data_IF_197025369593
#
_entry.id   IF_197025369593
#
_cell.length_a   1.000
_cell.length_b   1.000
_cell.length_c   1.000
_cell.angle_alpha   90.00
_cell.angle_beta   90.00
_cell.angle_gamma   90.00
#
_symmetry.space_group_name_H-M   'P 1'
#
loop_
_entity.id
_entity.type
_entity.pdbx_description
1 polymer ?
#
# COMPACT_ATOMS: atom_id res chain seq x y z
N UNK A 1 -19.88 87.81 15.70
CA UNK A 1 -18.55 86.63 16.29
C UNK A 1 -19.96 85.73 16.15
N UNK A 2 -20.33 85.34 15.36
CA UNK A 2 -21.82 84.07 15.10
C UNK A 2 -21.56 82.95 16.08
N UNK A 3 -22.18 82.59 16.57
CA UNK A 3 -22.37 81.11 17.06
C UNK A 3 -22.93 80.24 16.61
N UNK A 4 -23.06 80.55 15.18
CA UNK A 4 -23.68 79.83 14.43
C UNK A 4 -22.38 78.69 13.72
N UNK A 5 -21.72 78.77 14.08
CA UNK A 5 -20.14 78.38 13.48
C UNK A 5 -20.28 76.96 14.05
N UNK A 6 -20.79 76.44 15.25
CA UNK A 6 -20.25 75.36 15.96
C UNK A 6 -21.10 74.30 16.13
N UNK A 7 -21.77 73.94 15.08
CA UNK A 7 -23.06 72.42 14.52
C UNK A 7 -21.92 72.34 13.72
N UNK A 8 -21.74 70.80 13.23
CA UNK A 8 -21.67 70.08 12.01
C UNK A 8 -20.01 69.46 12.09
N UNK A 9 -19.11 69.22 13.22
CA UNK A 9 -18.17 68.32 13.55
C UNK A 9 -18.49 67.10 14.71
N UNK A 10 -19.47 67.05 14.80
CA UNK A 10 -20.07 65.83 16.12
C UNK A 10 -20.89 64.70 15.15
N UNK A 11 -21.19 64.46 14.09
CA UNK A 11 -21.78 63.21 13.51
C UNK A 11 -20.53 62.59 12.26
N UNK A 12 -19.06 62.52 12.35
CA UNK A 12 -18.34 61.12 11.23
C UNK A 12 -18.24 60.31 12.38
N UNK A 13 -18.96 59.61 12.89
CA UNK A 13 -18.94 58.08 14.22
C UNK A 13 -18.05 57.69 13.05
N UNK A 14 -16.83 56.91 13.44
CA UNK A 14 -15.78 56.10 12.29
C UNK A 14 -15.73 55.03 12.24
N UNK A 15 -17.01 54.42 13.37
CA UNK A 15 -17.23 53.00 13.53
C UNK A 15 -18.14 52.18 12.76
N UNK A 16 -18.18 52.82 11.51
CA UNK A 16 -19.38 52.21 10.38
C UNK A 16 -18.86 52.29 8.74
N UNK A 17 -17.57 52.89 8.80
CA UNK A 17 -16.87 52.56 6.99
C UNK A 17 -16.71 51.38 6.59
N UNK A 18 -17.13 50.13 7.58
CA UNK A 18 -16.91 48.82 6.50
C UNK A 18 -17.99 49.38 5.43
N UNK A 19 -17.71 50.25 4.46
CA UNK A 19 -17.96 50.21 3.27
C UNK A 19 -18.16 48.76 2.81
N UNK A 20 -19.09 47.88 2.47
CA UNK A 20 -19.18 46.65 2.08
C UNK A 20 -17.62 46.78 0.54
N UNK A 21 -16.61 46.36 0.80
CA UNK A 21 -15.00 46.41 -0.28
C UNK A 21 -15.31 44.81 -0.59
N UNK A 22 -16.43 44.70 -1.40
CA UNK A 22 -16.58 43.31 -1.71
C UNK A 22 -16.76 44.09 -3.42
N UNK A 23 -15.40 44.64 -3.79
CA UNK A 23 -15.39 44.93 -5.15
C UNK A 23 -14.58 43.66 -5.97
N UNK A 24 -15.75 43.23 -7.17
CA UNK A 24 -15.56 42.16 -7.63
C UNK A 24 -14.15 42.42 -8.44
N UNK A 25 -13.72 40.83 -7.97
CA UNK A 25 -12.13 40.55 -8.13
C UNK A 25 -12.07 40.35 -9.36
N UNK A 26 -11.83 41.37 -10.68
CA UNK A 26 -11.94 40.68 -12.18
C UNK A 26 -10.89 39.99 -12.30
N UNK A 27 -11.54 39.14 -13.25
CA UNK A 27 -10.53 37.91 -13.72
C UNK A 27 -9.24 38.22 -14.68
N UNK A 28 -9.20 39.42 -14.60
CA UNK A 28 -8.34 39.68 -15.19
C UNK A 28 -6.94 40.87 -14.37
N UNK A 29 -7.44 40.44 -13.20
CA UNK A 29 -6.47 40.94 -11.91
C UNK A 29 -5.92 39.58 -11.42
N UNK A 30 -6.03 38.41 -12.04
CA UNK A 30 -5.47 36.91 -11.23
C UNK A 30 -3.98 37.12 -11.08
N UNK A 31 -3.56 37.11 -10.13
CA UNK A 31 -1.78 37.36 -10.23
C UNK A 31 -1.18 35.71 -10.21
N UNK A 32 0.02 35.28 -10.76
CA UNK A 32 0.17 33.92 -10.67
C UNK A 32 0.51 33.67 -9.16
N UNK A 33 0.37 32.05 -8.93
CA UNK A 33 0.57 31.57 -7.93
C UNK A 33 2.00 31.24 -7.69
N UNK A 34 2.45 32.38 -6.72
CA UNK A 34 4.03 31.54 -5.96
C UNK A 34 4.33 29.76 -6.07
N UNK A 35 3.64 29.35 -5.56
CA UNK A 35 3.67 27.70 -5.61
C UNK A 35 2.00 26.92 -6.47
N UNK A 36 3.14 26.08 -6.89
CA UNK A 36 1.94 25.25 -7.74
C UNK A 36 0.65 24.62 -6.56
N UNK A 37 -0.17 24.47 -7.16
CA UNK A 37 -1.36 23.88 -7.07
C UNK A 37 -1.26 23.11 -6.14
N UNK A 38 -1.22 21.88 -4.95
CA UNK A 38 -1.05 20.65 -4.60
C UNK A 38 -1.62 19.30 -5.38
N UNK A 39 -0.73 18.36 -5.78
CA UNK A 39 -1.63 17.43 -6.55
C UNK A 39 -2.75 16.73 -5.66
N UNK A 40 -3.38 16.25 -6.35
CA UNK A 40 -4.17 15.24 -5.81
C UNK A 40 -3.56 13.93 -5.11
N UNK A 41 -3.98 13.77 -4.20
CA UNK A 41 -3.37 12.49 -2.95
C UNK A 41 -3.26 11.22 -3.59
N UNK A 42 -2.31 10.53 -3.88
CA UNK A 42 -2.58 9.12 -4.43
C UNK A 42 -3.66 8.58 -3.75
N UNK A 43 -4.11 7.44 -3.60
CA UNK A 43 -4.82 6.75 -2.81
C UNK A 43 -3.86 5.43 -2.09
N UNK A 44 -3.78 5.43 -1.01
CA UNK A 44 -3.22 4.10 0.02
C UNK A 44 -3.78 3.38 -0.72
N UNK A 45 -2.84 2.02 0.01
CA UNK A 45 -3.31 0.45 0.01
C UNK A 45 -4.41 0.33 0.62
N UNK A 46 -4.50 0.65 2.13
CA UNK A 46 -5.85 0.74 2.56
C UNK A 46 -6.83 1.12 1.40
N UNK A 47 -6.99 2.74 1.28
CA UNK A 47 -7.92 3.11 0.55
C UNK A 47 -8.36 2.49 -0.68
N UNK A 48 -7.37 1.62 -1.15
CA UNK A 48 -7.61 1.14 -2.54
C UNK A 48 -7.94 -0.10 -2.03
N UNK A 49 -7.93 -0.89 -1.13
CA UNK A 49 -8.70 -2.23 -0.74
C UNK A 49 -10.52 -1.76 -0.23
N UNK A 50 -10.12 -0.82 0.18
CA UNK A 50 -11.54 -0.17 1.18
C UNK A 50 -12.46 -0.23 0.14
N UNK A 51 -12.08 0.89 -1.26
CA UNK A 51 -12.51 0.81 -2.56
C UNK A 51 -13.22 -0.16 -3.05
N UNK A 52 -12.47 -0.98 -3.33
CA UNK A 52 -12.19 -2.33 -3.93
C UNK A 52 -13.45 -3.15 -3.19
N UNK A 53 -13.46 -3.10 -2.09
CA UNK A 53 -14.30 -3.80 -1.03
C UNK A 53 -15.71 -3.44 -0.75
N UNK A 54 -16.18 -1.84 -1.14
CA UNK A 54 -17.07 -1.23 -0.80
C UNK A 54 -17.17 -0.39 0.83
N UNK A 55 -15.83 -0.60 1.38
CA UNK A 55 -15.77 0.00 2.81
C UNK A 55 -16.21 1.23 2.86
N UNK A 56 -17.41 1.49 3.46
CA UNK A 56 -17.75 2.96 3.75
C UNK A 56 -17.12 3.76 4.56
N UNK A 57 -16.24 4.59 5.01
CA UNK A 57 -16.04 5.38 6.26
C UNK A 57 -17.12 5.99 6.80
N UNK A 58 -17.17 5.85 8.27
CA UNK A 58 -18.31 5.84 9.22
C UNK A 58 -17.86 6.41 10.46
N UNK A 59 -18.77 7.88 10.68
CA UNK A 59 -18.41 8.41 12.17
C UNK A 59 -18.36 7.69 13.32
N UNK A 60 -17.54 7.17 14.53
CA UNK A 60 -17.36 6.99 15.28
C UNK A 60 -17.85 7.81 16.17
N UNK A 61 -18.45 7.57 17.57
CA UNK A 61 -18.71 8.05 18.97
C UNK A 61 -17.67 8.14 19.20
N UNK A 62 -16.71 9.65 20.16
CA UNK A 62 -16.05 9.67 20.73
C UNK A 62 -15.59 9.34 22.28
N UNK A 63 -17.00 8.51 23.00
CA UNK A 63 -17.32 8.34 24.18
C UNK A 63 -17.92 6.66 23.85
N UNK A 64 -17.37 6.10 24.99
CA UNK A 64 -18.12 4.38 25.11
C UNK A 64 -19.40 4.64 26.37
N UNK A 65 -20.25 4.11 26.26
CA UNK A 65 -20.43 3.56 27.72
C UNK A 65 -19.73 2.73 28.17
N UNK A 66 -19.61 2.64 29.38
CA UNK A 66 -18.66 1.43 30.61
C UNK A 66 -19.51 1.17 31.68
N UNK A 67 -19.76 -0.32 31.15
CA UNK A 67 -21.18 -0.77 32.24
C UNK A 67 -20.55 -1.02 33.83
N UNK A 68 -19.13 -1.05 33.83
CA UNK A 68 -19.04 -1.39 35.36
C UNK A 68 -18.86 0.04 35.93
N UNK A 69 -18.90 1.25 35.24
CA UNK A 69 -18.80 2.21 35.91
C UNK A 69 -20.09 3.22 35.80
N UNK A 70 -20.58 2.78 34.86
CA UNK A 70 -21.78 3.70 34.33
C UNK A 70 -22.37 4.97 34.13
N UNK A 71 -20.76 5.04 33.43
CA UNK A 71 -20.59 6.38 32.91
C UNK A 71 -19.76 5.86 31.55
N UNK A 72 -20.06 7.61 30.76
CA UNK A 72 -19.68 7.75 29.58
C UNK A 72 -17.84 7.91 29.39
N UNK A 73 -17.17 6.98 29.37
CA UNK A 73 -15.89 6.83 29.04
C UNK A 73 -15.40 7.40 27.87
N UNK A 74 -14.25 8.30 27.63
CA UNK A 74 -13.12 8.14 26.17
C UNK A 74 -12.93 7.14 25.36
N UNK A 75 -13.08 6.79 24.40
CA UNK A 75 -12.55 5.83 23.37
C UNK A 75 -11.43 5.64 23.64
N UNK A 76 -10.54 6.65 23.71
CA UNK A 76 -8.40 6.98 23.59
C UNK A 76 -8.44 8.08 24.83
N UNK A 77 -7.29 7.88 24.60
CA UNK A 77 -6.78 8.98 25.84
C UNK A 77 -6.94 8.80 27.10
N UNK A 78 -6.70 9.43 28.07
CA UNK A 78 -6.47 9.70 29.89
C UNK A 78 -7.82 8.78 30.10
N UNK A 79 -8.34 8.01 30.97
CA UNK A 79 -9.36 7.99 31.47
C UNK A 79 -10.66 6.56 30.51
N UNK A 80 -9.90 6.42 29.49
CA UNK A 80 -10.47 5.37 28.29
C UNK A 80 -11.21 4.49 28.80
N UNK A 81 -11.79 3.33 27.96
CA UNK A 81 -12.63 2.02 28.29
C UNK A 81 -11.18 1.32 28.22
N UNK A 82 -11.26 0.31 29.23
CA UNK A 82 -10.20 -0.63 28.79
C UNK A 82 -8.27 -0.38 29.08
N UNK A 83 -7.82 0.71 30.17
CA UNK A 83 -7.01 1.00 30.16
C UNK A 83 -5.91 -0.11 30.99
N UNK A 84 -5.06 -0.56 30.21
CA UNK A 84 -4.13 -1.49 30.74
C UNK A 84 -3.33 -1.10 31.97
N UNK A 85 -2.77 0.15 31.96
CA UNK A 85 -2.52 1.04 32.68
C UNK A 85 -3.06 0.57 34.71
N UNK A 86 -4.52 1.17 34.52
CA UNK A 86 -5.83 0.71 35.59
C UNK A 86 -5.99 -0.39 36.39
N UNK A 87 -5.20 -1.79 35.39
CA UNK A 87 -5.59 -2.69 35.95
C UNK A 87 -4.74 -2.75 37.15
N UNK A 88 -4.83 -3.61 37.68
CA UNK A 88 -4.16 -3.54 39.21
C UNK A 88 -3.45 -4.95 39.33
N UNK A 89 -4.40 -6.24 38.07
CA UNK A 89 -3.93 -7.23 38.35
C UNK A 89 -4.77 -7.72 36.70
N UNK A 90 -3.55 -9.08 36.35
CA UNK A 90 -3.87 -9.59 35.19
C UNK A 90 -4.19 -11.09 35.21
N UNK A 91 -4.98 -11.53 34.78
CA UNK A 91 -5.41 -13.29 34.88
C UNK A 91 -4.06 -14.22 33.98
N UNK A 92 -3.21 -14.79 34.34
CA UNK A 92 -2.18 -15.38 33.71
C UNK A 92 -3.15 -16.78 32.78
N UNK A 93 -3.27 -16.61 31.76
CA UNK A 93 -3.95 -17.33 30.67
C UNK A 93 -3.02 -19.07 30.84
N UNK A 94 -4.14 -19.81 31.37
CA UNK A 94 -3.59 -21.70 31.66
C UNK A 94 -2.42 -22.29 30.62
N UNK A 95 -2.27 -21.41 29.39
CA UNK A 95 -1.76 -22.37 28.24
C UNK A 95 -0.40 -20.81 28.01
N UNK A 96 -0.30 -20.29 29.06
CA UNK A 96 0.77 -19.27 28.86
C UNK A 96 2.07 -19.66 30.09
N UNK A 97 3.15 -19.48 29.47
CA UNK A 97 4.49 -19.74 30.56
C UNK A 97 4.25 -18.94 31.32
N UNK A 98 4.53 -19.69 33.05
CA UNK A 98 3.65 -18.83 34.23
C UNK A 98 5.21 -17.66 34.65
N UNK A 99 6.47 -17.80 33.95
CA UNK A 99 7.63 -17.14 34.40
C UNK A 99 7.25 -15.87 33.55
N UNK A 100 5.83 -15.97 32.66
CA UNK A 100 6.04 -14.14 31.63
C UNK A 100 5.49 -13.51 31.92
N UNK A 101 5.92 -11.76 32.59
CA UNK A 101 5.04 -10.79 32.82
C UNK A 101 4.22 -10.63 31.71
N UNK A 102 2.90 -10.84 31.69
CA UNK A 102 1.73 -10.18 31.10
C UNK A 102 2.10 -8.76 30.55
N UNK A 103 2.01 -8.00 31.37
CA UNK A 103 1.77 -6.42 31.59
C UNK A 103 2.63 -5.80 30.60
N UNK A 104 3.82 -6.63 30.66
CA UNK A 104 5.36 -6.39 29.80
C UNK A 104 5.01 -7.16 28.45
N UNK A 105 4.52 -8.07 28.23
CA UNK A 105 4.16 -8.65 27.02
C UNK A 105 2.60 -7.52 26.17
N UNK A 106 2.33 -7.28 27.23
CA UNK A 106 0.97 -6.76 26.03
C UNK A 106 1.48 -5.33 26.10
N UNK A 107 2.48 -4.13 26.67
CA UNK A 107 3.40 -3.59 26.22
C UNK A 107 4.31 -3.42 24.84
N UNK A 108 5.37 -4.82 24.81
CA UNK A 108 5.63 -5.24 23.45
C UNK A 108 5.03 -5.02 22.73
N UNK A 109 3.41 -5.90 22.86
CA UNK A 109 2.61 -6.03 21.91
C UNK A 109 2.04 -5.08 20.81
N UNK A 110 1.81 -3.62 21.79
CA UNK A 110 1.31 -2.25 21.90
C UNK A 110 2.47 -1.74 20.97
N UNK A 111 3.73 -2.00 21.32
CA UNK A 111 4.59 -1.13 20.81
C UNK A 111 5.14 -1.92 19.44
N UNK A 112 5.05 -3.14 19.38
CA UNK A 112 4.99 -3.83 17.82
C UNK A 112 3.75 -3.61 16.78
N UNK A 113 2.96 -3.06 17.15
CA UNK A 113 1.36 -2.43 16.83
C UNK A 113 1.45 -1.33 16.20
N UNK A 114 2.01 -0.38 16.95
CA UNK A 114 2.57 0.80 16.80
C UNK A 114 3.93 0.96 15.45
N UNK A 115 4.66 0.04 15.70
CA UNK A 115 5.52 0.24 14.65
C UNK A 115 5.49 -0.40 13.36
N UNK A 116 4.57 -1.54 13.13
CA UNK A 116 3.73 -1.62 12.47
C UNK A 116 3.00 -1.00 11.64
N UNK A 117 2.44 -0.14 12.23
CA UNK A 117 1.28 0.87 11.76
C UNK A 117 2.61 1.91 10.92
N UNK A 118 3.32 2.76 11.70
CA UNK A 118 4.28 3.35 11.47
C UNK A 118 5.52 3.09 10.09
N UNK A 119 5.64 1.84 10.10
CA UNK A 119 6.36 1.14 9.04
C UNK A 119 5.24 0.95 7.77
N UNK A 120 3.81 0.59 7.97
CA UNK A 120 3.03 0.94 6.56
C UNK A 120 2.67 2.27 5.98
N UNK A 121 2.70 3.05 6.94
CA UNK A 121 2.25 4.86 6.87
C UNK A 121 3.66 4.66 5.52
N UNK A 122 5.06 4.51 6.28
CA UNK A 122 6.63 4.88 5.61
C UNK A 122 6.35 4.09 4.40
N UNK A 123 6.17 2.98 3.93
CA UNK A 123 5.81 2.72 3.08
C UNK A 123 4.58 3.05 1.68
N UNK A 124 4.03 3.89 2.27
CA UNK A 124 2.49 4.31 1.77
C UNK A 124 3.87 5.66 1.30
N UNK A 125 4.23 6.45 1.70
CA UNK A 125 4.99 7.78 2.15
C UNK A 125 6.19 7.45 0.41
N UNK A 126 7.00 6.67 0.88
CA UNK A 126 7.93 5.96 -0.36
C UNK A 126 6.91 5.20 -1.38
N UNK A 127 5.72 4.94 -1.88
CA UNK A 127 4.83 4.76 -3.29
C UNK A 127 4.65 6.03 -3.66
N UNK A 128 4.09 7.13 -2.99
CA UNK A 128 3.70 8.15 -3.15
C UNK A 128 4.97 9.22 -4.01
N UNK A 129 5.87 9.13 -3.10
CA UNK A 129 7.15 10.22 -3.63
C UNK A 129 8.00 9.35 -4.65
N UNK A 130 7.78 10.38 -6.04
CA UNK A 130 7.92 10.25 -7.05
C UNK A 130 9.43 9.54 -7.73
N UNK A 131 9.65 8.41 -8.46
CA UNK A 131 10.83 8.29 -8.73
C UNK A 131 11.58 9.09 -9.59
N UNK A 132 13.17 9.42 -8.90
CA UNK A 132 13.88 10.37 -8.88
C UNK A 132 13.98 11.00 -7.34
N UNK A 133 13.32 11.27 -6.44
CA UNK A 133 13.26 11.93 -5.00
C UNK A 133 13.54 10.94 -4.44
N UNK A 134 14.47 11.20 -3.51
CA UNK A 134 15.05 9.98 -2.30
C UNK A 134 13.59 10.14 -1.34
N UNK A 135 13.16 8.97 -0.86
CA UNK A 135 11.86 9.33 0.12
C UNK A 135 13.00 9.88 1.36
N UNK A 136 12.17 11.03 1.96
CA UNK A 136 12.75 11.42 3.62
C UNK A 136 12.68 10.47 4.59
N UNK A 137 12.72 9.23 4.44
CA UNK A 137 12.90 7.64 5.28
C UNK A 137 13.59 7.10 4.73
N UNK A 138 14.48 6.07 5.01
CA UNK A 138 15.27 4.70 4.20
C UNK A 138 14.84 3.82 4.36
N UNK A 139 13.43 3.79 4.11
CA UNK A 139 12.67 2.68 3.80
C UNK A 139 12.41 2.35 2.08
N UNK A 140 13.80 1.84 1.63
CA UNK A 140 13.54 1.50 0.20
C UNK A 140 12.20 0.37 0.01
N UNK A 141 11.19 1.23 -0.63
CA UNK A 141 10.23 0.24 -1.30
C UNK A 141 10.57 -0.70 -2.57
N UNK A 142 11.32 -1.49 -2.91
CA UNK A 142 11.68 -2.06 -4.15
C UNK A 142 10.18 -2.76 -4.31
N UNK A 143 9.59 -1.82 -5.26
CA UNK A 143 8.61 -2.37 -5.86
C UNK A 143 8.51 -2.52 -7.42
N UNK A 144 9.68 -2.31 -7.74
CA UNK A 144 10.26 -2.88 -8.92
C UNK A 144 11.30 -3.75 -9.03
N UNK A 145 11.57 -4.79 -9.47
CA UNK A 145 12.73 -5.47 -9.27
C UNK A 145 13.67 -4.85 -10.63
N UNK A 146 14.48 -3.18 -9.98
CA UNK A 146 15.00 -2.25 -10.71
C UNK A 146 16.60 -3.51 -10.94
N UNK A 147 17.10 -2.75 -11.90
CA UNK A 147 18.09 -3.16 -12.68
C UNK A 147 19.23 -3.23 -11.23
N UNK A 148 19.12 -2.49 -10.26
CA UNK A 148 20.25 -2.15 -8.99
C UNK A 148 19.41 -2.70 -8.00
N UNK A 149 18.31 -3.25 -7.78
CA UNK A 149 17.77 -4.29 -6.78
C UNK A 149 18.29 -5.90 -7.47
N UNK A 150 18.45 -6.05 -9.07
CA UNK A 150 18.76 -6.99 -9.12
C UNK A 150 20.39 -7.11 -9.22
N UNK A 151 21.19 -6.75 -9.32
CA UNK A 151 22.64 -6.23 -9.29
C UNK A 151 23.16 -6.76 -8.03
N UNK A 152 22.26 -5.84 -6.83
CA UNK A 152 22.73 -5.98 -5.49
C UNK A 152 22.41 -7.21 -5.02
N UNK A 153 20.95 -7.72 -5.48
CA UNK A 153 20.57 -9.40 -5.14
C UNK A 153 22.07 -10.05 -5.89
N UNK A 154 22.31 -10.10 -6.59
CA UNK A 154 23.17 -10.81 -7.38
C UNK A 154 24.57 -10.85 -6.50
N UNK A 155 25.44 -9.30 -6.21
CA UNK A 155 26.49 -9.35 -5.18
C UNK A 155 26.17 -9.66 -4.24
N UNK A 156 25.46 -9.70 -3.22
CA UNK A 156 25.00 -9.99 -1.99
C UNK A 156 24.82 -12.03 -2.26
N UNK A 157 24.74 -12.14 -3.28
CA UNK A 157 24.38 -13.99 -3.62
C UNK A 157 25.64 -14.20 -3.64
N UNK A 158 26.67 -13.41 -4.68
CA UNK A 158 28.25 -14.28 -4.80
C UNK A 158 28.59 -13.74 -3.50
N UNK A 159 28.60 -13.27 -2.52
CA UNK A 159 29.56 -12.53 -1.32
C UNK A 159 28.60 -13.80 0.12
N UNK A 160 27.48 -14.12 -0.50
CA UNK A 160 27.24 -15.03 0.72
C UNK A 160 26.91 -16.61 0.33
N UNK A 161 27.06 -17.16 -0.83
CA UNK A 161 27.03 -18.60 -1.35
C UNK A 161 28.54 -19.30 -0.56
N UNK A 162 29.64 -18.74 0.04
CA UNK A 162 30.43 -19.21 0.63
C UNK A 162 30.71 -19.83 2.37
N UNK A 163 29.68 -19.59 2.33
CA UNK A 163 28.91 -19.76 4.07
C UNK A 163 28.72 -21.46 4.38
N UNK A 164 28.73 -22.46 3.71
CA UNK A 164 28.49 -23.48 3.76
C UNK A 164 29.23 -24.86 3.30
N UNK A 165 30.32 -24.34 2.35
CA UNK A 165 31.61 -24.60 1.48
C UNK A 165 31.05 -25.65 0.18
N UNK A 166 29.77 -24.87 0.00
CA UNK A 166 29.23 -25.14 -1.50
C UNK A 166 29.25 -24.21 -2.66
N UNK A 167 30.26 -23.58 -3.23
CA UNK A 167 30.31 -22.38 -4.05
C UNK A 167 29.49 -22.64 -5.46
N UNK A 168 28.79 -21.84 -5.90
CA UNK A 168 28.07 -21.94 -7.30
C UNK A 168 29.18 -21.56 -8.70
N UNK A 169 29.37 -22.14 -9.49
CA UNK A 169 30.10 -21.89 -10.61
C UNK A 169 30.10 -20.34 -11.11
N UNK A 170 31.13 -19.68 -11.05
CA UNK A 170 31.55 -18.64 -11.69
C UNK A 170 30.59 -18.13 -13.07
N UNK A 171 29.79 -17.49 -12.54
CA UNK A 171 28.90 -17.12 -13.91
C UNK A 171 29.65 -15.94 -14.95
N UNK A 172 29.93 -16.08 -16.22
CA UNK A 172 30.74 -15.62 -17.35
C UNK A 172 29.88 -14.38 -17.36
N UNK A 173 30.90 -13.03 -16.87
CA UNK A 173 30.49 -11.40 -16.28
C UNK A 173 30.44 -11.08 -17.80
N UNK A 174 30.72 -11.53 -18.94
CA UNK A 174 30.98 -10.76 -19.74
C UNK A 174 29.37 -9.97 -20.61
N UNK A 175 29.70 -8.66 -20.33
CA UNK A 175 28.88 -8.06 -21.12
C UNK A 175 28.36 -8.07 -22.48
N UNK A 176 27.36 -8.59 -22.71
CA UNK A 176 27.01 -8.77 -24.17
C UNK A 176 27.09 -7.40 -24.53
N UNK A 177 28.02 -6.64 -25.44
CA UNK A 177 27.98 -5.21 -26.04
C UNK A 177 25.84 -5.04 -26.53
N UNK A 178 25.71 -3.81 -26.32
CA UNK A 178 24.67 -3.09 -26.43
C UNK A 178 24.66 -3.25 -27.79
N UNK A 179 25.59 -3.51 -28.72
CA UNK A 179 25.87 -3.55 -30.36
C UNK A 179 25.17 -4.88 -31.08
N UNK A 180 25.45 -5.51 -30.08
CA UNK A 180 24.85 -7.20 -30.87
C UNK A 180 23.02 -7.43 -30.96
N UNK A 181 22.29 -6.32 -30.06
CA UNK A 181 20.90 -6.38 -29.94
C UNK A 181 20.80 -5.72 -31.20
N UNK A 182 21.01 -4.63 -31.80
CA UNK A 182 20.50 -4.19 -33.26
C UNK A 182 21.13 -5.08 -34.38
N UNK A 183 21.86 -6.02 -33.94
CA UNK A 183 22.23 -6.65 -35.50
C UNK A 183 21.11 -8.03 -35.85
N UNK A 184 20.37 -8.23 -34.32
CA UNK A 184 19.45 -9.32 -34.87
C UNK A 184 17.96 -8.70 -35.22
N UNK A 185 17.93 -7.32 -35.13
CA UNK A 185 16.68 -6.47 -35.12
C UNK A 185 16.72 -5.98 -36.74
N UNK A 186 17.68 -6.03 -37.43
CA UNK A 186 18.13 -5.66 -38.96
C UNK A 186 17.88 -7.66 -40.24
N UNK A 187 18.14 -8.13 -39.01
CA UNK A 187 18.49 -9.25 -40.05
C UNK A 187 16.86 -10.19 -39.68
N UNK A 188 15.99 -9.75 -38.81
CA UNK A 188 14.36 -10.17 -38.44
C UNK A 188 13.28 -9.66 -39.20
N UNK A 189 13.45 -8.90 -39.99
CA UNK A 189 12.25 -8.20 -41.19
C UNK A 189 12.39 -8.69 -42.65
N UNK A 190 13.24 -9.48 -42.87
CA UNK A 190 13.04 -10.67 -43.99
C UNK A 190 12.20 -11.89 -43.75
N UNK A 191 12.23 -12.15 -42.03
CA UNK A 191 11.75 -13.57 -42.07
C UNK A 191 10.27 -13.82 -41.55
N UNK A 192 10.15 -12.84 -40.67
CA UNK A 192 8.62 -12.51 -40.42
C UNK A 192 7.22 -12.34 -41.26
N UNK A 193 7.48 -11.88 -42.16
CA UNK A 193 7.15 -11.97 -44.04
C UNK A 193 6.57 -13.07 -44.19
N UNK A 194 7.91 -13.77 -44.82
CA UNK A 194 7.58 -14.70 -45.02
C UNK A 194 6.84 -15.84 -44.34
N UNK A 195 6.94 -15.70 -43.07
CA UNK A 195 6.13 -16.79 -42.24
C UNK A 195 4.89 -16.70 -42.19
N UNK A 196 4.02 -15.21 -41.71
CA UNK A 196 3.13 -15.26 -42.28
C UNK A 196 2.02 -14.95 -43.44
N UNK A 197 3.20 -14.57 -44.44
CA UNK A 197 2.17 -15.07 -45.72
C UNK A 197 1.74 -17.02 -45.85
N UNK A 198 3.00 -17.50 -45.40
CA UNK A 198 2.52 -19.23 -45.86
C UNK A 198 1.44 -19.88 -44.67
N UNK A 199 1.22 -19.15 -43.27
CA UNK A 199 0.62 -19.63 -42.33
C UNK A 199 -0.75 -18.80 -43.03
N UNK A 200 -1.38 -17.87 -43.59
CA UNK A 200 -2.63 -17.85 -44.37
C UNK A 200 -2.75 -18.23 -45.49
N UNK A 201 -1.75 -18.92 -46.59
CA UNK A 201 -1.89 -19.74 -47.26
C UNK A 201 -2.80 -21.37 -46.92
N UNK A 202 -2.07 -21.82 -45.86
CA UNK A 202 -2.38 -23.03 -45.07
C UNK A 202 -3.77 -23.45 -44.35
N UNK A 203 -4.13 -22.01 -44.22
CA UNK A 203 -5.24 -21.75 -43.25
C UNK A 203 -6.82 -21.69 -44.15
N UNK A 204 -6.75 -21.51 -44.94
CA UNK A 204 -8.04 -21.43 -46.43
C UNK A 204 -8.41 -22.84 -46.65
N UNK A 205 -7.31 -23.63 -46.76
CA UNK A 205 -7.38 -24.95 -47.47
C UNK A 205 -7.98 -26.04 -46.66
N UNK A 206 -8.04 -26.10 -45.33
CA UNK A 206 -8.33 -26.61 -44.20
C UNK A 206 -9.93 -26.64 -43.75
N UNK A 207 -10.29 -25.40 -44.33
CA UNK A 207 -11.75 -24.94 -43.84
C UNK A 207 -13.05 -26.26 -44.43
N UNK A 208 -13.08 -27.25 -45.26
CA UNK A 208 -13.73 -27.60 -46.21
C UNK A 208 -12.74 -29.15 -45.88
N UNK A 209 -13.06 -29.72 -44.60
CA UNK A 209 -12.79 -31.58 -44.66
C UNK A 209 -13.55 -31.49 -43.20
N UNK A 210 -15.18 -32.06 -43.14
CA UNK A 210 -15.60 -32.98 -42.99
C UNK A 210 -15.54 -33.33 -41.12
N UNK A 211 -16.87 -32.84 -40.73
CA UNK A 211 -17.39 -33.52 -39.58
C UNK A 211 -17.62 -34.95 -39.33
N UNK A 212 -17.01 -35.42 -38.48
CA UNK A 212 -17.38 -36.65 -37.67
C UNK A 212 -16.16 -37.26 -36.79
N UNK A 213 -16.48 -36.99 -35.40
CA UNK A 213 -16.08 -38.24 -34.61
C UNK A 213 -16.29 -37.88 -32.82
N UNK A 214 -17.72 -38.08 -32.24
CA UNK A 214 -17.84 -38.47 -30.84
C UNK A 214 -16.32 -39.53 -30.17
N UNK A 215 -16.54 -38.96 -29.09
CA UNK A 215 -15.73 -40.06 -28.40
C UNK A 215 -15.55 -39.68 -26.87
N UNK A 216 -16.17 -39.88 -25.71
CA UNK A 216 -15.73 -39.51 -24.42
C UNK A 216 -14.88 -38.83 -23.35
N UNK A 217 -15.48 -38.05 -22.94
CA UNK A 217 -14.78 -37.74 -21.63
C UNK A 217 -14.72 -38.38 -20.33
N UNK A 218 -13.34 -38.82 -19.84
CA UNK A 218 -13.55 -39.65 -18.44
C UNK A 218 -13.48 -38.41 -17.18
N UNK A 219 -14.63 -38.47 -16.08
CA UNK A 219 -15.02 -38.13 -15.41
C UNK A 219 -14.16 -38.93 -14.04
N UNK A 220 -13.57 -37.61 -13.05
CA UNK A 220 -12.97 -38.13 -12.10
C UNK A 220 -13.80 -38.17 -11.01
N UNK A 221 -14.14 -38.80 -10.18
CA UNK A 221 -15.63 -38.54 -9.33
C UNK A 221 -14.82 -39.33 -7.83
N UNK A 222 -15.03 -38.90 -6.59
CA UNK A 222 -14.19 -39.26 -5.54
C UNK A 222 -14.55 -40.26 -5.00
N UNK A 223 -13.40 -41.13 -4.38
CA UNK A 223 -13.74 -42.12 -3.58
C UNK A 223 -13.05 -42.31 -2.34
N UNK A 224 -13.85 -41.69 -0.65
CA UNK A 224 -13.37 -41.45 0.04
C UNK A 224 -13.42 -42.59 0.90
N UNK A 225 -12.17 -43.41 1.96
CA UNK A 225 -12.31 -44.91 2.32
C UNK A 225 -11.60 -44.71 3.59
N UNK A 226 -12.15 -45.11 4.62
CA UNK A 226 -11.75 -44.96 6.28
C UNK A 226 -10.60 -45.91 6.57
N UNK A 227 -9.71 -45.74 7.71
CA UNK A 227 -8.89 -46.85 8.45
C UNK A 227 -8.10 -46.63 9.31
N UNK A 228 -9.14 -46.41 10.04
CA UNK A 228 -8.40 -46.27 11.66
C UNK A 228 -8.02 -47.33 12.27
N UNK A 229 -6.11 -47.48 12.28
CA UNK A 229 -6.01 -48.89 13.36
C UNK A 229 -5.42 -48.06 14.74
N UNK A 230 -6.12 -49.29 15.62
CA UNK A 230 -5.66 -48.87 16.73
C UNK A 230 -5.57 -50.13 17.06
N UNK A 231 -4.73 -50.21 18.69
CA UNK A 231 -4.29 -51.38 19.20
C UNK A 231 -3.13 -52.65 19.04
N UNK A 232 -2.04 -52.77 19.29
CA UNK A 232 -2.09 -53.51 20.62
C UNK A 232 -0.50 -53.48 21.52
N UNK A 233 -0.80 -53.10 22.86
CA UNK A 233 0.11 -53.58 23.83
C UNK A 233 1.05 -54.87 23.59
N UNK A 234 2.07 -54.85 23.41
CA UNK A 234 3.25 -56.20 24.07
C UNK A 234 4.18 -55.70 25.05
N UNK A 235 4.74 -56.72 26.18
CA UNK A 235 5.60 -56.46 26.85
C UNK A 235 6.81 -55.81 26.95
#
# INVERSE_FOLDING_TARGET
>A
MDFASRHLLSECDPGNLLYEDKAPIDPKDMLPREKRAPKAKELTRWERFAQMKGIKKRKRSKRVWDEASQSWKPRWGKGRVDSVKDKWVLEVPDNADPYEDQFEKLSRARSERRAKNEFAKLKNIARTVRKGQAPPVGILTESEASKNAFSRALEITKRSDASMGRFSQEINEQKIAKKAEYAHLSCGFTIFVNFFVNIFRKKCSMKNRSKKRKKSCPSRHAKGGKGRGRLSNKK
#
